data_IF_813791266220
#
_entry.id   IF_813791266220
#
_cell.length_a   1.000
_cell.length_b   1.000
_cell.length_c   1.000
_cell.angle_alpha   90.00
_cell.angle_beta   90.00
_cell.angle_gamma   90.00
#
_symmetry.space_group_name_H-M   'P 1'
#
loop_
_entity.id
_entity.type
_entity.pdbx_description
1 polymer ?
#
# COMPACT_ATOMS: atom_id res chain seq x y z
N UNK A 1 -4.03 -15.34 23.54
CA UNK A 1 -5.17 -15.89 22.97
C UNK A 1 -6.36 -14.85 22.51
N UNK A 2 -6.80 -13.49 23.22
CA UNK A 2 -7.59 -12.70 22.67
C UNK A 2 -7.41 -12.01 20.91
N UNK A 3 -6.09 -11.68 20.85
CA UNK A 3 -6.44 -11.38 19.47
C UNK A 3 -6.65 -12.11 18.16
N UNK A 4 -6.42 -13.32 18.50
CA UNK A 4 -6.49 -14.70 17.37
C UNK A 4 -8.35 -14.93 17.24
N UNK A 5 -8.86 -14.16 18.15
CA UNK A 5 -10.72 -14.44 18.08
C UNK A 5 -11.36 -13.45 17.68
N UNK A 6 -10.37 -12.37 18.13
CA UNK A 6 -10.58 -11.11 17.00
C UNK A 6 -10.47 -10.77 15.51
N UNK A 7 -9.54 -11.22 15.71
CA UNK A 7 -9.06 -11.67 14.01
C UNK A 7 -10.11 -13.17 12.98
N UNK A 8 -10.10 -13.29 13.55
CA UNK A 8 -11.27 -14.53 13.01
C UNK A 8 -12.54 -14.28 12.91
N UNK A 9 -13.15 -13.05 13.80
CA UNK A 9 -14.51 -12.89 13.97
C UNK A 9 -14.52 -11.88 12.62
N UNK A 10 -13.36 -11.38 12.39
CA UNK A 10 -13.00 -10.03 11.79
C UNK A 10 -13.17 -10.74 9.99
N UNK A 11 -12.30 -12.08 10.06
CA UNK A 11 -12.25 -12.54 8.58
C UNK A 11 -13.29 -13.01 8.53
N UNK A 12 -14.29 -13.53 9.60
CA UNK A 12 -16.19 -13.73 9.29
C UNK A 12 -16.53 -12.81 8.84
N UNK A 13 -16.45 -11.53 9.44
CA UNK A 13 -17.43 -10.34 9.04
C UNK A 13 -16.91 -10.01 7.54
N UNK A 14 -15.42 -10.09 7.23
CA UNK A 14 -14.74 -9.91 5.69
C UNK A 14 -16.05 -10.70 4.93
N UNK A 15 -15.74 -12.09 4.80
CA UNK A 15 -16.22 -13.22 4.32
C UNK A 15 -17.93 -12.72 3.99
N UNK A 16 -17.98 -12.81 5.24
CA UNK A 16 -20.08 -12.15 4.94
C UNK A 16 -19.97 -10.63 3.86
N UNK A 17 -19.45 -10.11 4.10
CA UNK A 17 -19.53 -8.74 3.45
C UNK A 17 -18.90 -9.40 1.89
N UNK A 18 -18.03 -9.97 1.84
CA UNK A 18 -17.66 -10.17 0.63
C UNK A 18 -18.90 -11.16 -0.48
N UNK A 19 -19.09 -11.80 0.37
CA UNK A 19 -20.48 -13.17 0.04
C UNK A 19 -21.58 -12.16 -0.56
N UNK A 20 -22.29 -10.76 0.55
CA UNK A 20 -23.56 -10.24 -0.24
C UNK A 20 -23.11 -9.03 -1.30
N UNK A 21 -21.26 -8.69 -1.30
CA UNK A 21 -20.90 -8.17 -2.37
C UNK A 21 -21.05 -8.63 -4.21
N UNK A 22 -20.79 -10.23 -3.65
CA UNK A 22 -20.75 -11.03 -5.02
C UNK A 22 -22.55 -11.52 -5.15
N UNK A 23 -23.47 -11.32 -4.18
CA UNK A 23 -24.91 -11.62 -4.71
C UNK A 23 -25.73 -10.17 -5.10
N UNK A 24 -24.24 -9.14 -5.48
CA UNK A 24 -25.25 -8.00 -6.34
C UNK A 24 -25.42 -6.86 -5.10
N UNK A 25 -25.34 -7.46 -3.67
CA UNK A 25 -25.23 -6.30 -2.97
C UNK A 25 -24.58 -5.22 -3.28
N UNK A 26 -24.56 -3.94 -3.18
CA UNK A 26 -23.92 -2.59 -2.98
C UNK A 26 -22.68 -2.92 -2.10
N UNK A 27 -21.65 -2.49 -1.31
CA UNK A 27 -21.11 -2.12 -0.08
C UNK A 27 -22.08 -0.87 0.70
N UNK A 28 -22.99 0.06 -0.14
CA UNK A 28 -23.51 0.84 1.27
C UNK A 28 -24.44 0.03 1.85
N UNK A 29 -25.20 -0.98 1.02
CA UNK A 29 -26.02 -2.02 1.63
C UNK A 29 -25.16 -2.96 2.77
N UNK A 30 -24.42 -3.75 2.58
CA UNK A 30 -23.69 -4.36 3.27
C UNK A 30 -23.40 -3.36 4.52
N UNK A 31 -22.80 -2.21 4.41
CA UNK A 31 -22.60 -1.29 5.68
C UNK A 31 -23.49 -1.35 6.76
N UNK A 32 -25.16 -0.86 5.93
CA UNK A 32 -25.67 -0.68 7.02
C UNK A 32 -26.68 -2.11 7.48
N UNK A 33 -26.12 -2.80 6.46
CA UNK A 33 -26.34 -4.26 7.33
C UNK A 33 -25.61 -4.48 8.41
N UNK A 34 -24.45 -4.39 8.21
CA UNK A 34 -23.40 -5.15 9.49
C UNK A 34 -23.17 -3.47 10.41
N UNK A 35 -23.75 -2.50 10.55
CA UNK A 35 -24.13 -1.79 11.01
C UNK A 35 -22.61 -0.73 11.33
N UNK A 36 -22.25 -0.89 10.02
CA UNK A 36 -20.31 -0.41 9.64
C UNK A 36 -20.56 1.04 9.30
N UNK A 37 -19.10 2.11 9.99
CA UNK A 37 -19.35 3.73 9.04
C UNK A 37 -18.91 3.17 7.96
N UNK A 38 -19.67 3.57 6.81
CA UNK A 38 -19.58 3.63 5.74
C UNK A 38 -18.63 5.23 5.26
N UNK A 39 -17.69 4.85 4.93
CA UNK A 39 -17.00 5.95 4.15
C UNK A 39 -16.39 5.67 2.48
N UNK A 40 -16.52 6.72 1.80
CA UNK A 40 -16.50 6.42 0.41
C UNK A 40 -15.38 7.44 0.22
N UNK A 41 -14.05 6.91 -0.41
CA UNK A 41 -12.96 7.99 -0.74
C UNK A 41 -13.10 7.70 -1.97
N UNK A 42 -13.26 8.82 -2.98
CA UNK A 42 -13.44 8.92 -4.44
C UNK A 42 -11.89 9.23 -5.39
N UNK A 43 -11.29 9.90 -4.34
CA UNK A 43 -9.83 10.40 -5.15
C UNK A 43 -8.64 9.97 -4.50
N UNK A 44 -8.18 9.35 -3.52
CA UNK A 44 -7.52 8.53 -2.57
C UNK A 44 -6.27 8.44 -3.62
N UNK A 45 -5.33 9.57 -3.05
CA UNK A 45 -3.86 9.93 -3.64
C UNK A 45 -2.52 8.82 -3.02
N UNK A 46 -1.67 8.40 -3.28
CA UNK A 46 -0.65 8.06 -2.38
C UNK A 46 -0.18 8.80 -1.35
N UNK A 47 -0.09 9.89 -1.70
CA UNK A 47 -0.01 11.06 -1.03
C UNK A 47 -0.79 11.89 -0.29
N UNK A 48 -2.29 11.99 -0.39
CA UNK A 48 -2.91 12.47 0.20
C UNK A 48 -3.44 11.57 1.68
N UNK A 49 -3.51 12.45 2.58
CA UNK A 49 -3.27 12.44 4.37
C UNK A 49 -4.89 11.90 4.54
N UNK A 50 -5.71 12.25 3.88
CA UNK A 50 -7.33 11.90 4.11
C UNK A 50 -7.71 10.35 4.36
N UNK A 51 -6.83 9.45 4.46
CA UNK A 51 -7.07 8.13 4.68
C UNK A 51 -5.53 7.70 5.69
N UNK A 52 -5.91 6.88 6.74
CA UNK A 52 -4.86 6.20 7.81
C UNK A 52 -4.24 5.41 6.55
N UNK A 53 -2.95 5.63 7.05
CA UNK A 53 -1.51 5.06 6.20
C UNK A 53 -1.54 3.32 6.67
N UNK A 54 -2.45 2.66 7.26
CA UNK A 54 -2.39 1.12 7.18
C UNK A 54 -3.49 0.86 6.25
N UNK A 55 -4.66 1.71 5.85
CA UNK A 55 -5.43 1.43 4.59
C UNK A 55 -5.20 1.70 3.52
N UNK A 56 -4.46 2.87 3.71
CA UNK A 56 -3.89 3.36 1.81
C UNK A 56 -2.56 2.30 1.77
N UNK A 57 -2.12 2.27 2.31
CA UNK A 57 -0.90 0.95 2.20
C UNK A 57 -1.33 -0.59 1.41
N UNK A 58 -2.59 -0.97 2.40
CA UNK A 58 -3.41 -2.11 2.06
C UNK A 58 -4.03 -2.07 0.40
N UNK A 59 -4.84 -0.82 0.34
CA UNK A 59 -5.94 -0.49 -0.57
C UNK A 59 -5.05 -0.04 -2.24
N UNK A 60 -3.25 0.06 -2.20
CA UNK A 60 -2.42 -0.01 -3.30
C UNK A 60 -1.27 -1.00 -3.22
N UNK A 61 -1.59 -2.27 -2.09
CA UNK A 61 -1.48 -3.43 -2.82
C UNK A 61 -2.25 -4.53 -3.29
N UNK A 62 -3.79 -4.35 -3.13
CA UNK A 62 -4.90 -5.19 -3.88
C UNK A 62 -5.00 -5.30 -5.45
N UNK A 63 -5.40 -6.04 -6.24
CA UNK A 63 -5.02 -6.35 -8.06
C UNK A 63 -6.34 -4.94 -7.74
N UNK A 64 -5.75 -5.04 -9.13
CA UNK A 64 -7.06 -3.57 -10.02
C UNK A 64 -7.34 -4.44 -10.77
N UNK A 65 -9.06 -4.14 -10.24
CA UNK A 65 -10.09 -4.42 -11.37
C UNK A 65 -10.92 -5.62 -10.74
N UNK A 66 -10.60 -5.96 -9.47
CA UNK A 66 -11.63 -7.15 -8.82
C UNK A 66 -12.59 -6.32 -7.55
N UNK A 67 -13.63 -5.81 -7.77
CA UNK A 67 -14.42 -5.17 -7.26
C UNK A 67 -15.17 -5.50 -5.72
N UNK A 68 -14.86 -6.85 -6.38
CA UNK A 68 -15.05 -7.76 -5.23
C UNK A 68 -14.38 -8.30 -4.29
N UNK A 69 -13.02 -8.31 -4.46
CA UNK A 69 -11.47 -8.50 -3.25
C UNK A 69 -12.54 -6.99 -2.12
N UNK A 70 -12.10 -7.94 -1.04
CA UNK A 70 -12.58 -6.92 0.62
C UNK A 70 -10.50 -7.30 1.07
N UNK A 71 -10.35 -6.56 1.96
CA UNK A 71 -9.30 -6.34 2.56
C UNK A 71 -9.58 -5.91 3.68
N UNK A 72 -9.24 -6.94 5.18
CA UNK A 72 -9.56 -6.16 6.09
C UNK A 72 -7.99 -5.55 6.75
N UNK A 73 -8.01 -4.83 7.07
CA UNK A 73 -6.60 -3.94 8.14
C UNK A 73 -6.56 -3.11 9.43
N UNK A 74 -5.96 -3.95 10.43
CA UNK A 74 -5.74 -3.28 11.55
C UNK A 74 -5.63 -2.43 11.32
N UNK A 75 -6.77 -0.93 12.48
CA UNK A 75 -5.48 0.17 12.73
C UNK A 75 -5.84 -0.07 13.92
N UNK A 76 -3.86 0.80 13.58
CA UNK A 76 -3.68 1.07 15.58
C UNK A 76 -4.14 1.71 16.65
N UNK A 77 -5.47 1.54 17.30
CA UNK A 77 -5.54 2.24 18.47
C UNK A 77 -7.26 2.70 18.10
N UNK A 78 -7.70 2.19 17.15
CA UNK A 78 -8.87 2.38 16.19
C UNK A 78 -10.08 1.34 16.31
N UNK A 79 -9.48 0.36 15.73
CA UNK A 79 -10.10 -0.55 15.37
C UNK A 79 -9.54 -1.60 14.14
N UNK A 80 -10.68 -1.59 13.01
CA UNK A 80 -10.37 -2.26 12.08
C UNK A 80 -11.00 -1.79 10.52
N UNK A 81 -10.77 -1.83 9.87
CA UNK A 81 -11.54 -1.42 8.73
C UNK A 81 -11.30 -2.68 7.33
N UNK A 82 -12.59 -2.31 6.75
CA UNK A 82 -12.77 -3.82 5.39
C UNK A 82 -12.29 -2.21 4.07
N UNK A 83 -11.78 -2.49 3.14
CA UNK A 83 -10.98 -1.72 1.90
C UNK A 83 -11.34 -2.79 0.87
N UNK A 84 -12.44 -1.98 -0.11
CA UNK A 84 -12.57 -2.39 -1.29
C UNK A 84 -12.11 -1.95 -2.21
N UNK A 85 -11.26 -2.07 -3.23
CA UNK A 85 -11.12 -1.05 -4.40
C UNK A 85 -11.99 -0.94 -5.53
N UNK A 86 -13.19 0.27 -5.99
CA UNK A 86 -14.26 0.74 -6.56
C UNK A 86 -13.24 1.01 -7.60
N UNK A 87 -12.06 1.44 -8.18
CA UNK A 87 -11.42 2.00 -9.10
C UNK A 87 -9.79 2.57 -9.15
N UNK A 88 -9.34 1.81 -9.94
CA UNK A 88 -7.77 1.97 -10.30
C UNK A 88 -7.69 3.39 -11.29
N UNK A 89 -7.02 3.96 -11.15
CA UNK A 89 -6.47 5.27 -12.13
C UNK A 89 -5.08 4.67 -12.63
N UNK A 90 -4.54 4.16 -13.39
CA UNK A 90 -3.26 4.31 -13.72
C UNK A 90 -2.47 5.57 -13.75
N UNK A 91 -1.34 5.33 -13.61
CA UNK A 91 -0.74 6.79 -13.77
C UNK A 91 -0.05 6.43 -15.31
N UNK A 92 0.00 8.19 -15.82
CA UNK A 92 0.34 8.32 -17.04
C UNK A 92 1.76 8.45 -17.36
N UNK A 93 2.91 7.21 -17.41
CA UNK A 93 3.86 7.46 -17.78
C UNK A 93 4.44 8.41 -18.90
N UNK A 94 3.33 9.06 -19.76
CA UNK A 94 3.07 9.79 -20.84
C UNK A 94 2.66 11.54 -20.45
N UNK A 95 2.31 11.85 -19.12
CA UNK A 95 2.41 12.69 -18.28
C UNK A 95 3.19 13.18 -17.67
N UNK A 96 4.73 12.52 -17.47
CA UNK A 96 5.87 12.62 -17.18
C UNK A 96 6.01 13.76 -17.84
N UNK A 97 6.55 15.33 -17.41
CA UNK A 97 7.39 16.09 -18.16
C UNK A 97 8.89 15.28 -18.76
N UNK A 98 9.33 16.25 -19.46
CA UNK A 98 10.94 16.20 -19.84
C UNK A 98 11.86 16.84 -18.54
N UNK A 99 11.41 17.45 -17.86
CA UNK A 99 11.90 18.04 -16.31
C UNK A 99 11.71 16.70 -15.39
N UNK A 100 10.54 16.35 -15.34
CA UNK A 100 10.82 15.20 -14.09
C UNK A 100 11.35 14.19 -14.25
N UNK A 101 11.50 13.34 -16.03
CA UNK A 101 12.24 12.70 -16.45
C UNK A 101 13.86 13.30 -15.81
N UNK A 102 14.29 14.44 -16.04
CA UNK A 102 15.77 14.89 -15.83
C UNK A 102 15.75 15.10 -14.84
N UNK A 103 15.30 14.89 -14.11
CA UNK A 103 14.80 14.87 -11.98
C UNK A 103 15.19 13.54 -11.66
N UNK A 104 14.62 13.05 -12.41
CA UNK A 104 14.12 11.24 -12.37
C UNK A 104 15.84 10.75 -12.47
N UNK A 105 16.42 10.67 -13.56
CA UNK A 105 17.39 10.62 -13.86
C UNK A 105 18.76 11.08 -13.21
N UNK A 106 18.54 12.47 -12.64
CA UNK A 106 19.82 12.53 -12.18
C UNK A 106 20.00 12.16 -10.59
N UNK A 107 18.49 11.81 -10.04
CA UNK A 107 18.75 10.98 -8.62
C UNK A 107 19.41 9.24 -8.66
N UNK A 108 18.76 8.95 -9.57
CA UNK A 108 19.06 7.48 -10.20
C UNK A 108 20.89 7.53 -10.28
N UNK A 109 21.05 8.37 -10.92
CA UNK A 109 22.77 8.85 -11.64
C UNK A 109 23.44 8.77 -10.16
N UNK A 110 22.90 9.85 -8.59
CA UNK A 110 23.63 10.12 -7.91
C UNK A 110 23.60 9.05 -6.87
N UNK A 111 22.43 7.72 -6.80
CA UNK A 111 22.07 6.89 -6.21
C UNK A 111 23.38 5.54 -6.47
N UNK A 112 23.64 4.95 -7.82
CA UNK A 112 24.49 4.40 -8.59
C UNK A 112 26.38 5.30 -8.50
N UNK A 113 25.77 6.20 -8.49
CA UNK A 113 27.21 7.07 -8.12
C UNK A 113 27.74 6.16 -7.27
N UNK A 114 26.72 6.75 -5.79
CA UNK A 114 27.40 6.15 -3.98
C UNK A 114 27.39 5.08 -4.48
N UNK A 115 26.62 3.56 -4.77
CA UNK A 115 27.05 2.35 -4.31
C UNK A 115 28.37 2.17 -5.43
N UNK A 116 28.71 2.39 -6.51
CA UNK A 116 29.81 2.17 -7.44
C UNK A 116 30.87 2.95 -6.47
N UNK A 117 31.06 4.03 -5.35
CA UNK A 117 31.82 4.28 -5.21
C UNK A 117 32.21 3.36 -3.74
N UNK A 118 30.98 2.81 -2.98
CA UNK A 118 31.07 2.50 -1.79
C UNK A 118 32.12 0.80 -2.05
N UNK A 119 31.44 0.53 -3.08
CA UNK A 119 32.02 -1.20 -3.94
C UNK A 119 33.36 -0.93 -4.22
N UNK A 120 33.66 -0.08 -4.69
CA UNK A 120 35.41 0.36 -5.17
C UNK A 120 36.12 0.61 -3.95
N UNK A 121 35.58 1.69 -2.79
CA UNK A 121 36.04 1.66 -1.17
C UNK A 121 36.07 0.16 -0.55
N UNK A 122 35.49 -0.89 -0.75
CA UNK A 122 35.75 -1.93 0.05
C UNK A 122 36.39 -3.01 -0.97
N UNK A 123 36.99 -2.81 -2.19
CA UNK A 123 37.26 -2.96 -2.75
C UNK A 123 39.33 -3.08 -2.58
N UNK A 124 38.88 -1.47 -2.71
CA UNK A 124 40.39 -0.80 -2.12
C UNK A 124 41.03 -1.14 -0.86
N UNK A 125 40.07 -1.38 0.11
CA UNK A 125 40.47 -1.95 1.85
C UNK A 125 40.80 -2.98 1.87
N UNK A 126 39.78 -4.21 0.77
CA UNK A 126 40.43 -5.72 1.13
C UNK A 126 41.74 -5.83 0.71
N UNK A 127 42.04 -5.28 -0.37
CA UNK A 127 43.46 -4.88 -0.92
C UNK A 127 44.71 -4.36 -0.49
N UNK A 128 44.09 -3.81 0.70
CA UNK A 128 45.33 -3.06 1.47
C UNK A 128 45.97 -3.95 2.24
N UNK A 129 47.22 -3.83 2.47
CA UNK A 129 48.15 -4.39 3.38
C UNK A 129 48.46 -3.29 4.97
N UNK A 130 48.24 -3.86 6.04
CA UNK A 130 48.08 -2.85 7.03
C UNK A 130 49.32 -3.54 8.13
N UNK A 131 49.95 -2.88 8.49
CA UNK A 131 51.36 -3.03 9.96
C UNK A 131 51.32 -2.27 10.77
N UNK A 132 50.42 -2.94 12.00
CA UNK A 132 49.97 -2.35 13.20
C UNK A 132 51.58 -2.52 14.10
N UNK A 133 51.72 -1.50 15.18
CA UNK A 133 53.25 -1.90 16.05
C UNK A 133 52.98 -1.55 17.49
#
# INVERSE_FOLDING_TARGET
MAAAAEEEALAAIADQAESMLMAGGSVESVSKELNLEWRVELSATRLASQLPRPVRDAAFTMPAGDAATLRTVTLPGEGFAIVQLARVTPGEPSAITQTENQQLANLRLNEQQQLSFDEFLVHQRDSADIVIR
#
